data_IF_727534768010
#
_entry.id   IF_727534768010
#
_cell.length_a   1.000
_cell.length_b   1.000
_cell.length_c   1.000
_cell.angle_alpha   90.00
_cell.angle_beta   90.00
_cell.angle_gamma   90.00
#
_symmetry.space_group_name_H-M   'P 1'
#
loop_
_entity.id
_entity.type
_entity.pdbx_description
1 polymer ?
#
# COMPACT_ATOMS: atom_id res chain seq x y z
N UNK A 1 -24.60 -8.11 -7.04
CA UNK A 1 -25.57 -7.46 -8.31
C UNK A 1 -26.49 -8.68 -8.41
N UNK A 2 -27.33 -8.13 -9.22
CA UNK A 2 -28.89 -8.67 -9.56
C UNK A 2 -28.89 -8.19 -11.14
N UNK A 3 -28.92 -8.58 -12.41
CA UNK A 3 -29.23 -8.10 -13.48
C UNK A 3 -30.38 -8.62 -14.45
N UNK A 4 -31.34 -7.28 -14.80
CA UNK A 4 -32.38 -8.26 -15.80
C UNK A 4 -31.93 -7.67 -17.05
N UNK A 5 -31.45 -8.49 -18.23
CA UNK A 5 -30.61 -8.06 -19.21
C UNK A 5 -29.35 -7.39 -18.40
N UNK A 6 -29.00 -6.49 -19.39
CA UNK A 6 -27.96 -5.25 -19.40
C UNK A 6 -28.50 -4.50 -17.81
N UNK A 7 -29.47 -4.45 -17.53
CA UNK A 7 -29.50 -3.66 -16.21
C UNK A 7 -29.44 -4.24 -14.93
N UNK A 8 -28.76 -3.51 -14.03
CA UNK A 8 -28.47 -3.75 -12.76
C UNK A 8 -30.11 -3.57 -12.43
N UNK A 9 -30.40 -4.17 -11.61
CA UNK A 9 -31.92 -4.25 -11.03
C UNK A 9 -31.53 -4.12 -9.19
N UNK A 10 -31.28 -4.85 -8.56
CA UNK A 10 -30.84 -4.47 -7.07
C UNK A 10 -29.01 -4.56 -7.04
N UNK A 11 -28.55 -4.33 -6.11
CA UNK A 11 -27.34 -4.45 -5.39
C UNK A 11 -27.94 -5.13 -4.25
N UNK A 12 -27.14 -6.13 -3.51
CA UNK A 12 -26.97 -7.07 -2.67
C UNK A 12 -25.56 -6.57 -1.66
N UNK A 13 -26.35 -6.16 -0.91
CA UNK A 13 -25.64 -6.07 0.75
C UNK A 13 -25.68 -6.79 1.45
N UNK A 14 -24.17 -7.04 2.13
CA UNK A 14 -24.11 -7.79 3.67
C UNK A 14 -24.11 -6.97 4.62
N UNK A 15 -24.80 -6.84 5.60
CA UNK A 15 -24.42 -5.83 6.86
C UNK A 15 -24.95 -7.03 7.94
N UNK A 16 -24.64 -6.18 9.17
CA UNK A 16 -25.61 -6.72 10.35
C UNK A 16 -26.82 -7.36 10.42
N UNK A 17 -27.43 -6.72 9.59
CA UNK A 17 -29.32 -7.10 8.99
C UNK A 17 -29.12 -8.37 8.64
N UNK A 18 -28.09 -8.93 7.78
CA UNK A 18 -27.72 -9.98 7.01
C UNK A 18 -28.03 -9.32 5.40
N UNK A 19 -28.07 -10.10 4.52
CA UNK A 19 -28.60 -10.15 3.33
C UNK A 19 -29.55 -9.38 2.75
N UNK A 20 -29.68 -8.34 1.77
CA UNK A 20 -29.88 -6.88 1.84
C UNK A 20 -30.37 -6.99 0.60
N UNK A 21 -31.56 -6.93 -0.36
CA UNK A 21 -31.75 -6.63 -1.62
C UNK A 21 -31.83 -4.87 -1.83
N UNK A 22 -31.33 -4.19 -2.56
CA UNK A 22 -31.86 -2.85 -2.66
C UNK A 22 -32.12 -2.44 -3.82
N UNK A 23 -33.17 -2.60 -4.31
CA UNK A 23 -33.31 -1.51 -6.00
C UNK A 23 -32.64 -0.62 -6.48
N UNK A 24 -32.35 -0.17 -7.81
CA UNK A 24 -31.66 0.85 -8.13
C UNK A 24 -32.09 0.74 -9.68
N UNK A 25 -31.87 2.46 -10.29
CA UNK A 25 -32.26 3.11 -10.70
C UNK A 25 -30.91 3.33 -11.74
N UNK A 26 -29.78 3.58 -11.37
CA UNK A 26 -28.47 3.81 -11.93
C UNK A 26 -27.44 3.73 -10.49
N UNK A 27 -26.46 3.12 -11.09
CA UNK A 27 -25.09 2.42 -9.86
C UNK A 27 -23.77 3.10 -10.48
N UNK A 28 -23.39 4.00 -9.55
CA UNK A 28 -21.89 4.35 -9.96
C UNK A 28 -21.19 3.05 -8.71
N UNK A 29 -20.16 2.83 -9.68
CA UNK A 29 -19.09 2.04 -9.18
C UNK A 29 -17.90 2.78 -8.55
N UNK A 30 -17.57 3.06 -7.73
CA UNK A 30 -16.47 3.39 -6.37
C UNK A 30 -16.01 2.84 -5.71
N UNK A 31 -15.57 1.08 -6.07
CA UNK A 31 -15.27 0.62 -5.09
C UNK A 31 -13.87 0.27 -5.75
N UNK A 32 -12.97 0.61 -6.26
CA UNK A 32 -11.69 0.73 -6.60
C UNK A 32 -11.53 0.09 -7.33
N UNK A 33 -11.94 -1.35 -7.32
CA UNK A 33 -11.16 -2.67 -8.31
C UNK A 33 -12.65 -3.25 -9.34
N UNK A 34 -13.51 -2.01 -9.64
CA UNK A 34 -14.85 -2.35 -10.61
C UNK A 34 -15.52 -3.60 -10.33
N UNK A 35 -15.88 -3.41 -9.00
CA UNK A 35 -16.31 -5.26 -8.31
C UNK A 35 -18.17 -5.22 -9.20
N UNK A 36 -18.80 -4.10 -8.85
CA UNK A 36 -19.97 -4.23 -9.47
C UNK A 36 -20.54 -4.10 -10.66
N UNK A 37 -18.98 -2.98 -11.07
CA UNK A 37 -19.01 -3.44 -13.05
C UNK A 37 -18.96 -4.78 -13.83
N UNK A 38 -17.92 -5.77 -13.02
CA UNK A 38 -16.92 -6.86 -13.13
C UNK A 38 -18.24 -7.56 -12.80
N UNK A 39 -19.26 -7.62 -11.92
CA UNK A 39 -20.40 -9.02 -11.08
C UNK A 39 -21.29 -8.24 -11.75
N UNK A 40 -21.89 -7.34 -12.95
CA UNK A 40 -22.70 -6.99 -13.75
C UNK A 40 -22.65 -7.48 -15.11
N UNK A 41 -21.19 -8.14 -15.39
CA UNK A 41 -20.92 -8.79 -16.78
C UNK A 41 -20.30 -7.58 -17.40
N UNK A 42 -19.97 -6.17 -17.35
CA UNK A 42 -19.38 -5.18 -17.93
C UNK A 42 -17.75 -5.98 -18.12
N UNK A 43 -17.25 -5.34 -19.27
CA UNK A 43 -15.65 -5.89 -19.72
C UNK A 43 -15.13 -5.24 -18.75
N UNK A 44 -14.16 -5.59 -18.34
CA UNK A 44 -13.40 -5.14 -17.57
C UNK A 44 -11.80 -5.51 -17.70
N UNK A 45 -10.76 -5.10 -17.69
CA UNK A 45 -9.35 -5.22 -17.49
C UNK A 45 -8.47 -4.94 -16.25
N UNK A 46 -7.71 -6.35 -16.10
CA UNK A 46 -6.71 -7.07 -14.98
C UNK A 46 -5.36 -7.13 -15.25
N UNK A 47 -4.72 -6.40 -15.06
CA UNK A 47 -3.32 -6.81 -15.35
C UNK A 47 -2.57 -5.83 -16.15
N UNK A 48 -1.53 -5.88 -16.43
CA UNK A 48 -0.45 -5.70 -18.19
C UNK A 48 -1.15 -6.91 -18.93
N UNK A 49 -1.64 -6.23 -20.16
CA UNK A 49 -1.24 -7.14 -21.18
C UNK A 49 -0.72 -8.14 -21.55
N UNK A 50 0.47 -8.46 -21.56
CA UNK A 50 2.04 -8.59 -21.51
C UNK A 50 2.36 -9.84 -20.49
N UNK A 51 1.92 -9.68 -19.29
CA UNK A 51 2.07 -10.85 -18.43
C UNK A 51 0.90 -10.75 -17.13
N UNK A 52 0.00 -9.92 -16.99
CA UNK A 52 -1.42 -10.16 -16.56
C UNK A 52 -0.73 -9.21 -15.00
N UNK A 53 0.20 -9.01 -14.61
CA UNK A 53 1.02 -8.37 -13.50
C UNK A 53 -0.03 -7.09 -12.81
N UNK A 54 -0.20 -7.22 -12.29
CA UNK A 54 -1.08 -6.19 -11.57
C UNK A 54 0.33 -4.95 -10.53
N UNK A 55 -0.44 -3.57 -10.39
CA UNK A 55 0.11 -2.36 -9.71
C UNK A 55 0.48 -3.22 -8.95
N UNK A 56 1.62 -3.05 -8.36
CA UNK A 56 2.24 -3.55 -6.57
C UNK A 56 1.58 -2.52 -5.73
N UNK A 57 0.70 -3.37 -4.45
CA UNK A 57 0.42 -2.66 -3.56
C UNK A 57 1.28 -2.18 -2.17
N UNK A 58 0.81 -1.39 -1.57
CA UNK A 58 1.81 -0.78 -0.66
C UNK A 58 0.87 -1.04 0.51
N UNK A 59 1.99 -1.12 1.91
CA UNK A 59 1.36 -1.06 3.42
C UNK A 59 1.35 -0.11 3.99
N UNK A 60 0.97 1.07 3.71
CA UNK A 60 1.95 2.93 4.17
C UNK A 60 1.38 2.45 5.86
N UNK A 61 2.65 3.26 6.23
CA UNK A 61 2.76 3.31 7.85
C UNK A 61 3.15 4.52 8.15
N UNK A 62 2.94 5.07 9.38
CA UNK A 62 3.22 6.86 9.59
C UNK A 62 4.74 6.53 11.00
N UNK A 63 5.55 7.05 10.96
CA UNK A 63 6.66 7.37 12.27
C UNK A 63 6.37 8.18 12.97
N UNK A 64 6.65 8.26 14.28
CA UNK A 64 7.08 9.71 14.87
C UNK A 64 8.36 9.65 15.88
N UNK A 65 8.65 10.36 16.41
CA UNK A 65 9.85 10.55 16.65
C UNK A 65 11.21 10.84 15.62
N UNK A 66 11.27 11.25 14.75
CA UNK A 66 11.80 11.36 13.46
C UNK A 66 12.87 12.81 13.86
N UNK A 67 14.27 12.69 14.07
CA UNK A 67 15.16 14.07 13.79
C UNK A 67 15.17 14.81 12.53
N UNK A 68 14.42 15.32 12.16
CA UNK A 68 14.37 15.89 11.09
C UNK A 68 15.42 16.97 10.50
N UNK A 69 16.25 17.36 11.99
CA UNK A 69 17.38 17.40 11.10
C UNK A 69 18.78 17.22 10.85
N UNK A 70 18.82 16.00 11.24
CA UNK A 70 19.38 15.07 10.97
C UNK A 70 19.21 14.21 9.44
N UNK A 71 18.01 14.16 9.44
CA UNK A 71 17.36 13.53 8.02
C UNK A 71 17.25 14.72 7.29
N UNK A 72 17.28 16.24 7.17
CA UNK A 72 17.35 17.24 6.18
C UNK A 72 18.96 17.18 5.42
N UNK A 73 19.63 17.20 6.80
CA UNK A 73 21.59 16.96 6.69
C UNK A 73 21.87 16.09 5.44
N UNK A 74 21.19 14.84 5.88
CA UNK A 74 21.60 13.31 5.11
C UNK A 74 20.91 14.02 3.43
N UNK A 75 19.70 14.45 3.18
CA UNK A 75 18.89 14.55 2.39
C UNK A 75 19.79 15.84 1.13
N UNK A 76 20.45 16.76 2.28
CA UNK A 76 21.39 18.03 1.04
C UNK A 76 23.04 17.27 0.64
N UNK A 77 23.24 16.69 2.08
CA UNK A 77 24.52 16.03 1.76
C UNK A 77 24.56 14.63 0.25
N UNK A 78 23.43 14.18 0.53
CA UNK A 78 23.08 13.04 -0.87
C UNK A 78 22.61 13.55 -2.11
N UNK A 79 22.29 14.72 -1.88
CA UNK A 79 21.43 15.24 -2.81
C UNK A 79 20.06 14.19 -3.43
N UNK A 80 19.60 13.51 -2.68
CA UNK A 80 18.64 12.77 -2.68
C UNK A 80 17.72 12.45 -1.57
N UNK A 81 16.18 12.96 -1.53
CA UNK A 81 15.33 11.82 -0.50
C UNK A 81 14.76 10.49 -0.74
N UNK A 82 15.91 9.83 -1.73
CA UNK A 82 15.15 8.60 -2.17
C UNK A 82 16.15 7.79 -1.24
N UNK A 83 17.49 8.28 -0.70
CA UNK A 83 18.34 7.33 0.04
C UNK A 83 18.93 6.38 -0.85
N UNK A 84 19.16 6.36 -1.94
CA UNK A 84 19.99 5.41 -2.93
C UNK A 84 20.87 4.92 -2.63
N UNK A 85 22.00 5.66 -2.50
CA UNK A 85 23.15 5.31 -2.24
C UNK A 85 23.30 4.23 -0.57
N UNK A 86 22.28 4.47 0.59
CA UNK A 86 22.23 3.98 1.47
C UNK A 86 21.75 2.34 0.97
N UNK A 87 20.47 2.30 0.51
CA UNK A 87 20.02 1.72 -0.12
C UNK A 87 21.01 0.65 -1.19
N UNK A 88 21.91 0.90 -1.65
CA UNK A 88 22.75 0.45 -2.54
C UNK A 88 23.53 -0.60 -1.56
N UNK A 89 23.96 -0.04 -0.67
CA UNK A 89 24.99 -0.09 -0.09
C UNK A 89 24.64 -1.41 1.37
N UNK A 90 23.30 -1.28 1.51
CA UNK A 90 22.23 -2.14 2.58
C UNK A 90 22.35 -3.53 1.70
N UNK A 91 21.90 -3.64 0.25
CA UNK A 91 22.00 -4.56 -0.42
C UNK A 91 23.26 -5.25 -0.62
N UNK A 92 24.08 -4.48 -0.87
CA UNK A 92 25.37 -4.71 -1.36
C UNK A 92 25.89 -6.10 0.06
N UNK A 93 25.15 -5.33 1.41
CA UNK A 93 25.79 -6.45 2.64
C UNK A 93 25.02 -7.43 2.77
N UNK A 94 23.89 -7.51 2.02
CA UNK A 94 22.40 -8.09 2.20
C UNK A 94 21.96 -8.32 3.30
N UNK A 95 22.05 -6.94 3.39
CA UNK A 95 20.94 -6.16 4.65
C UNK A 95 19.56 -5.80 4.22
N UNK A 96 19.98 -5.40 2.98
CA UNK A 96 18.34 -4.62 2.03
C UNK A 96 18.06 -6.39 1.11
N UNK A 97 16.79 -7.04 1.64
CA UNK A 97 16.05 -8.00 1.27
C UNK A 97 15.33 -7.75 0.17
N UNK A 98 14.72 -6.15 0.33
CA UNK A 98 13.49 -6.48 -0.47
C UNK A 98 13.93 -6.51 -2.06
N UNK A 99 12.81 -6.65 -2.69
CA UNK A 99 12.97 -6.75 -4.49
C UNK A 99 13.28 -5.08 -4.99
N UNK A 100 13.07 -4.06 -4.42
CA UNK A 100 13.39 -2.78 -4.64
C UNK A 100 14.13 -2.23 -4.02
N UNK A 101 14.19 -0.98 -4.97
CA UNK A 101 16.00 -0.24 -4.06
C UNK A 101 15.34 1.04 -4.03
N UNK A 102 13.61 1.54 -4.04
CA UNK A 102 13.30 2.88 -3.14
C UNK A 102 13.03 2.99 -2.33
N UNK A 103 13.25 4.19 -1.62
CA UNK A 103 12.66 4.62 -0.33
C UNK A 103 12.03 5.92 -0.41
N UNK A 104 10.80 5.48 -0.23
CA UNK A 104 9.80 6.59 -0.39
C UNK A 104 9.17 7.25 1.46
N UNK A 105 9.43 8.58 1.57
CA UNK A 105 9.01 8.86 2.81
C UNK A 105 8.21 10.51 2.37
N UNK A 106 7.55 10.90 3.25
CA UNK A 106 6.64 11.92 2.94
C UNK A 106 6.73 12.83 4.44
N UNK A 107 7.25 14.13 4.71
CA UNK A 107 6.62 14.69 5.78
C UNK A 107 5.25 14.98 6.03
N UNK A 108 4.54 14.66 6.87
CA UNK A 108 3.29 15.32 7.76
C UNK A 108 3.10 16.57 8.37
N UNK A 109 2.16 17.03 8.61
CA UNK A 109 1.87 18.36 8.97
C UNK A 109 2.55 18.13 10.52
N UNK A 110 2.60 17.16 11.18
CA UNK A 110 3.22 17.07 12.77
C UNK A 110 4.63 17.08 12.66
N UNK A 111 5.29 17.94 12.94
CA UNK A 111 7.19 17.68 13.03
C UNK A 111 7.62 16.45 13.42
N UNK A 112 8.50 15.95 13.11
CA UNK A 112 8.84 14.90 13.64
C UNK A 112 7.97 13.42 13.16
N UNK A 113 7.21 13.94 11.96
CA UNK A 113 6.64 12.56 11.77
C UNK A 113 6.00 12.65 10.37
N UNK A 114 6.40 11.50 9.59
CA UNK A 114 6.60 10.98 8.50
C UNK A 114 5.38 9.78 7.69
N UNK A 115 4.77 10.01 7.15
CA UNK A 115 4.60 8.54 6.49
C UNK A 115 5.56 7.65 5.63
N UNK A 116 5.30 6.81 5.25
CA UNK A 116 6.54 5.51 4.74
C UNK A 116 5.57 5.26 3.55
N UNK A 117 5.91 5.35 2.34
CA UNK A 117 5.38 4.61 1.32
C UNK A 117 6.09 3.62 0.45
N UNK A 118 7.51 2.57 0.97
CA UNK A 118 7.97 2.38 0.49
C UNK A 118 8.02 0.68 0.62
N UNK A 119 7.01 -0.04 1.10
CA UNK A 119 6.73 -1.76 1.04
C UNK A 119 6.48 -1.53 -0.29
N UNK A 120 6.41 -2.71 -1.22
CA UNK A 120 6.08 -2.87 -2.36
C UNK A 120 5.59 -4.42 -2.47
N UNK A 121 4.69 -4.88 -2.48
CA UNK A 121 3.66 -5.82 -2.35
C UNK A 121 3.35 -6.50 -4.00
N UNK A 122 4.18 -7.06 -4.43
CA UNK A 122 3.95 -8.02 -6.10
C UNK A 122 3.25 -9.15 -5.84
N UNK A 123 2.46 -9.45 -6.80
CA UNK A 123 1.48 -10.11 -7.03
C UNK A 123 0.40 -10.20 -5.99
N UNK A 124 -0.01 -9.46 -5.58
CA UNK A 124 -1.52 -9.17 -4.93
C UNK A 124 -2.10 -8.90 -5.59
N UNK A 125 -3.56 -9.72 -6.07
CA UNK A 125 -4.78 -9.46 -6.48
C UNK A 125 -5.73 -9.03 -5.86
N UNK A 126 -5.94 -7.23 -5.91
CA UNK A 126 -6.84 -6.60 -5.10
C UNK A 126 -8.10 -7.18 -5.39
N UNK A 127 -8.97 -8.06 -6.52
CA UNK A 127 -10.32 -8.60 -6.82
C UNK A 127 -10.07 -9.48 -5.68
N UNK A 128 -9.25 -9.87 -5.06
CA UNK A 128 -9.31 -11.41 -4.80
C UNK A 128 -8.94 -11.89 -2.94
N UNK A 129 -10.09 -11.68 -1.99
CA UNK A 129 -10.18 -11.71 -0.73
C UNK A 129 -8.95 -12.52 -0.37
N UNK A 130 -9.06 -13.33 -0.50
CA UNK A 130 -7.41 -14.21 0.06
C UNK A 130 -6.09 -13.71 -0.41
N UNK A 131 -5.97 -13.16 -1.83
CA UNK A 131 -4.79 -12.36 -1.88
C UNK A 131 -4.68 -11.31 -1.23
N UNK A 132 -5.43 -10.12 -0.80
CA UNK A 132 -5.58 -8.93 -0.02
C UNK A 132 -5.20 -9.48 1.27
N UNK A 133 -5.58 -10.69 1.90
CA UNK A 133 -5.20 -11.31 3.25
C UNK A 133 -3.90 -11.70 3.78
N UNK A 134 -3.50 -12.39 2.59
CA UNK A 134 -2.17 -13.24 2.83
C UNK A 134 -1.17 -11.58 2.50
N UNK A 135 -1.56 -10.48 1.18
CA UNK A 135 -0.95 -9.83 1.00
C UNK A 135 -0.59 -8.63 2.06
N UNK A 136 -1.70 -8.01 3.33
CA UNK A 136 -2.03 -8.00 4.36
C UNK A 136 -0.99 -8.26 5.18
N UNK A 137 -0.72 -9.94 5.40
CA UNK A 137 0.16 -10.36 6.61
C UNK A 137 1.59 -10.37 5.95
N UNK A 138 1.92 -10.20 4.46
CA UNK A 138 3.21 -9.91 4.52
C UNK A 138 3.71 -8.50 4.35
N UNK A 139 2.50 -7.73 4.22
CA UNK A 139 3.02 -6.30 4.23
C UNK A 139 3.67 -5.86 5.44
N UNK A 140 2.59 -6.24 6.82
CA UNK A 140 3.15 -6.17 8.26
C UNK A 140 4.43 -6.46 8.44
N UNK A 141 4.54 -7.94 7.92
CA UNK A 141 6.23 -8.45 8.05
C UNK A 141 6.70 -7.47 7.26
N UNK A 142 6.85 -6.72 5.98
CA UNK A 142 8.02 -5.88 5.74
C UNK A 142 7.88 -4.35 6.53
N UNK A 143 6.58 -4.02 7.01
CA UNK A 143 6.92 -2.78 7.65
C UNK A 143 7.90 -3.23 8.79
N UNK A 144 7.72 -3.89 9.42
CA UNK A 144 8.77 -4.52 10.99
C UNK A 144 10.08 -4.42 10.09
N UNK A 145 10.58 -5.44 9.28
CA UNK A 145 11.58 -5.16 8.72
C UNK A 145 12.07 -4.39 8.33
N UNK A 146 11.59 -3.42 7.50
CA UNK A 146 12.13 -2.02 7.05
C UNK A 146 11.87 -1.11 8.27
N UNK A 147 11.14 -0.88 9.09
CA UNK A 147 11.45 -0.28 10.27
C UNK A 147 12.48 -0.12 10.66
N UNK A 148 12.88 -1.44 11.16
CA UNK A 148 14.51 -2.12 11.87
C UNK A 148 15.14 -1.72 11.21
N UNK A 149 15.42 -1.93 10.03
CA UNK A 149 16.22 -1.07 8.85
C UNK A 149 16.76 0.29 9.00
N UNK A 150 15.46 1.30 9.04
CA UNK A 150 15.00 2.39 9.42
C UNK A 150 16.01 2.69 10.25
N UNK A 151 15.27 2.58 11.88
CA UNK A 151 16.00 2.86 13.22
C UNK A 151 17.63 2.11 13.00
N UNK A 152 17.87 1.80 12.55
CA UNK A 152 19.62 0.86 12.41
C UNK A 152 20.32 1.84 11.45
N UNK A 153 19.59 2.35 10.30
CA UNK A 153 20.30 3.05 9.36
C UNK A 153 20.20 4.26 8.62
N UNK A 154 19.01 4.66 8.39
CA UNK A 154 18.72 5.79 8.32
C UNK A 154 18.98 7.43 9.19
N UNK A 155 19.34 7.85 8.91
CA UNK A 155 20.04 9.32 9.43
C UNK A 155 19.09 10.08 9.89
N UNK A 156 18.44 10.24 11.43
CA UNK A 156 17.43 10.48 12.05
C UNK A 156 16.14 9.71 12.14
N UNK A 157 16.07 8.37 11.97
CA UNK A 157 15.17 7.39 12.42
C UNK A 157 15.75 6.56 13.78
N UNK A 158 16.60 6.67 14.37
CA UNK A 158 17.13 6.06 15.10
C UNK A 158 16.52 5.93 16.85
N UNK A 159 15.54 6.94 16.70
CA UNK A 159 14.48 7.05 18.26
C UNK A 159 13.02 7.12 17.43
N UNK A 160 13.00 6.76 16.31
CA UNK A 160 11.54 6.64 15.34
C UNK A 160 11.09 5.66 16.27
N UNK A 161 9.15 5.92 16.16
CA UNK A 161 8.69 4.65 16.45
C UNK A 161 7.53 4.88 15.43
N UNK A 162 6.68 3.65 15.27
CA UNK A 162 5.75 3.19 14.46
C UNK A 162 4.32 3.84 15.31
N UNK A 163 3.91 5.27 14.34
CA UNK A 163 2.71 5.09 15.12
C UNK A 163 1.65 4.67 14.86
N UNK A 164 1.18 4.48 13.65
CA UNK A 164 0.42 3.52 12.93
C UNK A 164 0.70 2.85 11.74
N UNK A 165 0.03 1.77 11.06
CA UNK A 165 0.41 0.86 10.25
C UNK A 165 -1.28 0.84 9.74
N UNK A 166 -1.22 1.72 8.38
CA UNK A 166 -2.72 1.80 7.32
C UNK A 166 -3.69 0.20 7.42
N UNK A 167 -5.15 0.28 7.52
CA UNK A 167 -5.91 -0.78 8.21
C UNK A 167 -5.89 -1.57 7.25
N UNK A 168 -5.28 -1.35 5.80
CA UNK A 168 -5.53 -1.86 4.20
C UNK A 168 -4.19 -1.74 3.45
N UNK A 169 -4.30 -2.48 2.20
CA UNK A 169 -3.32 -2.12 1.65
C UNK A 169 -3.71 -1.06 0.22
#
# INVERSE_FOLDING_TARGET
VECDGKRISHLILHNKSGLQAVPTRAVVDATGDADVAARSGCEVVKGRPEDGLMTPATLMFHVDGVDQDALRDEIYRTESNRFRELVQKLRATGEWTFPYDIFISVQLTEKGTLMINTTRLVDVDGTDGWSLSLGMMRGRREVEELFALMQRHFPGFEKARIKRVAPML
#
